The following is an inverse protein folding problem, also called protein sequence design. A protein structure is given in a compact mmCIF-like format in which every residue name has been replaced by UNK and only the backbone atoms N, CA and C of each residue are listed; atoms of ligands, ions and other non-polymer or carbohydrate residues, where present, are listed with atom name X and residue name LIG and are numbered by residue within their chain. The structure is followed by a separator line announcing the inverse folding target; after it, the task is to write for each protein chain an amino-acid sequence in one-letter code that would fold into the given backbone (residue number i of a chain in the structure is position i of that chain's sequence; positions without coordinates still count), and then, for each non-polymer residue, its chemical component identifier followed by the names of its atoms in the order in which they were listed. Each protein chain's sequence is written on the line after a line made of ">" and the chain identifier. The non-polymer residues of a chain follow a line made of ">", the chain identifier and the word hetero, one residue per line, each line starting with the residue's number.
data_IF_020215696448
#
_entry.id   IF_020215696448
#
_cell.length_a   1.000
_cell.length_b   1.000
_cell.length_c   1.000
_cell.angle_alpha   90.00
_cell.angle_beta   90.00
_cell.angle_gamma   90.00
#
_symmetry.space_group_name_H-M   'P 1'
#
loop_
_entity.id
_entity.type
_entity.pdbx_description
1 polymer ?
#
# COMPACT_ATOMS: atom_id res chain seq x y z
N UNK A 1 -4.58 17.92 18.92
CA UNK A 1 -5.28 17.54 18.53
C UNK A 1 -4.90 17.95 17.23
N UNK A 2 -3.57 19.11 16.79
CA UNK A 2 -2.98 19.20 15.80
C UNK A 2 -2.03 18.34 15.39
N UNK A 3 -1.78 18.13 16.39
CA UNK A 3 -0.30 16.93 15.86
C UNK A 3 -1.21 15.49 15.10
N UNK A 4 -2.39 14.93 15.65
CA UNK A 4 -2.81 13.98 15.33
C UNK A 4 -3.27 14.18 13.53
N UNK A 5 -3.69 15.09 13.25
CA UNK A 5 -4.15 15.50 11.55
C UNK A 5 -2.74 15.92 11.21
N UNK A 6 -1.63 15.96 11.28
CA UNK A 6 -0.17 16.50 10.74
C UNK A 6 0.05 15.04 10.69
N UNK A 7 0.15 13.94 11.73
CA UNK A 7 0.41 12.66 11.32
C UNK A 7 -0.26 12.22 10.65
N UNK A 8 -1.73 12.13 10.55
CA UNK A 8 -2.69 11.68 9.34
C UNK A 8 -2.55 11.99 7.93
N UNK A 9 -2.16 13.17 7.83
CA UNK A 9 -1.49 13.91 6.53
C UNK A 9 0.47 13.16 6.47
N UNK A 10 1.17 13.19 7.07
CA UNK A 10 2.42 12.41 6.73
C UNK A 10 2.23 11.02 6.22
N UNK A 11 1.07 10.46 7.24
CA UNK A 11 1.44 9.03 6.79
C UNK A 11 0.40 9.03 5.27
N UNK A 12 -0.52 9.49 5.12
CA UNK A 12 -1.27 9.68 3.61
C UNK A 12 -0.71 10.03 2.27
N UNK A 13 0.62 10.92 2.47
CA UNK A 13 1.53 11.56 1.32
C UNK A 13 2.27 10.24 1.99
N UNK A 14 2.82 9.40 2.68
CA UNK A 14 3.55 7.86 2.77
C UNK A 14 2.95 7.09 1.97
N UNK A 15 2.26 7.04 2.20
CA UNK A 15 1.30 5.20 1.59
C UNK A 15 0.69 5.91 -0.10
N UNK A 16 1.10 6.93 -0.25
CA UNK A 16 0.98 7.62 -1.82
C UNK A 16 1.65 7.54 -2.57
N UNK A 17 2.94 8.10 -1.98
CA UNK A 17 3.66 7.89 -2.86
C UNK A 17 4.61 6.54 -2.75
N UNK A 18 4.59 5.45 -2.00
CA UNK A 18 4.75 4.09 -1.92
C UNK A 18 4.24 3.59 -2.76
N UNK A 19 2.20 3.60 -2.77
CA UNK A 19 1.69 3.00 -3.70
C UNK A 19 1.98 3.25 -4.87
N UNK A 20 2.74 4.69 -5.70
CA UNK A 20 2.33 4.68 -6.58
C UNK A 20 4.14 4.27 -6.91
N UNK A 21 5.25 4.25 -6.54
CA UNK A 21 6.13 3.26 -6.72
C UNK A 21 6.18 1.95 -7.02
N UNK A 22 4.86 1.29 -6.36
CA UNK A 22 4.61 -0.57 -6.39
C UNK A 22 3.77 0.12 -7.21
N UNK A 23 3.32 0.59 -8.12
CA UNK A 23 1.82 0.19 -9.18
C UNK A 23 0.98 -0.07 -8.47
N UNK A 24 0.64 0.61 -7.20
CA UNK A 24 -0.15 -0.12 -6.96
C UNK A 24 -1.27 1.50 -6.52
N UNK A 25 -2.60 1.10 -6.80
CA UNK A 25 -3.40 1.94 -6.46
C UNK A 25 -3.52 3.59 -5.48
N UNK A 26 -2.52 4.39 -5.97
CA UNK A 26 -2.30 5.62 -4.67
C UNK A 26 -3.13 6.20 -4.27
N UNK A 27 -4.42 6.65 -5.16
CA UNK A 27 -5.37 7.60 -4.17
C UNK A 27 -6.02 6.60 -3.28
N UNK A 28 -6.42 5.19 -3.38
CA UNK A 28 -6.97 4.17 -2.22
C UNK A 28 -6.33 4.45 -1.32
N UNK A 29 -4.91 3.77 -1.35
CA UNK A 29 -4.10 3.97 -0.11
C UNK A 29 -3.54 5.15 0.80
N UNK A 30 -3.77 6.35 -0.35
CA UNK A 30 -3.89 7.55 0.26
C UNK A 30 -5.12 7.86 1.15
N UNK A 31 -6.39 7.62 1.01
CA UNK A 31 -7.65 7.91 1.92
C UNK A 31 -7.22 6.84 2.92
N UNK A 32 -6.94 5.59 2.80
CA UNK A 32 -6.81 4.46 3.48
C UNK A 32 -5.62 4.85 4.78
N UNK A 33 -4.58 5.26 4.68
CA UNK A 33 -3.72 6.18 5.18
C UNK A 33 -3.93 6.89 6.08
N UNK A 34 -5.03 8.06 5.55
CA UNK A 34 -5.39 9.17 6.10
C UNK A 34 -6.19 8.78 7.35
N UNK A 35 -7.59 7.75 7.29
CA UNK A 35 -8.08 7.14 8.09
C UNK A 35 -7.66 6.46 9.20
N UNK A 36 -6.84 5.57 8.92
CA UNK A 36 -6.18 4.03 9.48
C UNK A 36 -5.34 4.54 10.46
N UNK A 37 -4.24 5.27 9.72
CA UNK A 37 -2.86 6.09 10.10
C UNK A 37 -1.60 4.81 9.68
N UNK A 38 -0.98 4.54 11.51
CA UNK A 38 0.12 3.37 11.15
C UNK A 38 -0.60 2.16 11.35
N UNK A 39 -2.08 2.03 11.39
CA UNK A 39 -2.09 0.58 11.54
C UNK A 39 -2.32 -0.08 10.10
N UNK A 40 -2.63 1.04 9.16
CA UNK A 40 -2.36 0.24 7.73
C UNK A 40 -0.80 -0.42 7.41
N UNK A 41 -0.05 -0.02 8.06
CA UNK A 41 1.28 -0.80 7.67
C UNK A 41 1.32 -1.97 7.58
N UNK A 42 0.74 -2.79 8.38
CA UNK A 42 1.28 -4.27 7.93
C UNK A 42 0.16 -5.08 6.67
N UNK A 43 -0.44 -4.13 6.42
CA UNK A 43 -1.92 -4.05 5.28
C UNK A 43 -0.82 -4.08 4.26
N UNK A 44 -0.79 -2.12 4.36
CA UNK A 44 0.37 -2.30 2.92
C UNK A 44 1.11 -2.77 2.75
N UNK A 45 2.38 -3.81 3.46
CA UNK A 45 3.47 -4.45 3.46
C UNK A 45 2.87 -5.53 2.91
N UNK A 46 1.62 -6.28 3.52
CA UNK A 46 1.22 -7.52 2.96
C UNK A 46 0.48 -7.44 0.95
N UNK A 47 -0.28 -6.41 1.21
CA UNK A 47 -0.64 -5.98 -0.35
C UNK A 47 0.78 -5.49 -1.29
N UNK A 48 1.28 -4.84 -0.89
CA UNK A 48 2.34 -4.88 -1.64
C UNK A 48 3.51 -6.15 -1.63
N UNK A 49 3.65 -6.57 -0.54
CA UNK A 49 4.09 -8.24 -1.51
C UNK A 49 3.58 -9.11 -2.11
N UNK A 50 2.30 -9.20 -2.20
CA UNK A 50 0.93 -9.77 -3.18
C UNK A 50 1.37 -8.82 -4.51
N UNK A 51 1.39 -7.91 -5.08
CA UNK A 51 1.32 -7.07 -5.87
C UNK A 51 2.90 -7.39 -6.72
N UNK A 52 3.75 -7.07 -5.74
CA UNK A 52 5.41 -7.44 -6.42
C UNK A 52 5.19 -9.48 -6.59
N UNK A 53 5.09 -9.89 -6.11
CA UNK A 53 4.80 -11.71 -6.71
C UNK A 53 3.29 -11.99 -7.97
N UNK A 54 3.01 -11.32 -8.11
CA UNK A 54 1.87 -11.15 -9.04
C UNK A 54 2.44 -10.46 -10.04
N UNK A 55 3.53 -9.10 -10.22
CA UNK A 55 4.35 -8.59 -11.03
C UNK A 55 5.22 -9.14 -11.58
N UNK A 56 6.17 -9.88 -10.55
CA UNK A 56 7.12 -10.97 -10.96
C UNK A 56 6.69 -12.69 -11.70
N UNK A 57 5.52 -12.34 -11.53
CA UNK A 57 4.77 -13.69 -12.17
C UNK A 57 4.56 -15.11 -11.61
N UNK A 58 4.38 -14.76 -10.06
CA UNK A 58 4.81 -16.02 -9.30
C UNK A 58 2.88 -16.35 -9.04
N UNK A 59 2.95 -17.71 -9.49
CA UNK A 59 1.45 -18.60 -9.83
C UNK A 59 1.13 -18.13 -11.24
N UNK A 60 1.87 -17.53 -12.05
CA UNK A 60 1.34 -17.69 -13.67
C UNK A 60 2.25 -19.05 -14.38
N UNK A 61 3.04 -19.53 -13.41
CA UNK A 61 3.06 -21.08 -14.28
C UNK A 61 1.79 -22.45 -13.72
N UNK A 62 0.96 -21.91 -14.28
CA UNK A 62 0.11 -23.26 -14.64
C UNK A 62 1.00 -23.90 -15.95
N UNK A 63 1.79 -24.61 -15.36
CA UNK A 63 2.25 -25.94 -15.71
C UNK A 63 1.29 -26.97 -15.67
N UNK A 64 0.36 -27.02 -16.83
CA UNK A 64 -0.79 -27.92 -17.26
C UNK A 64 0.03 -28.75 -17.37
N UNK A 65 0.81 -29.91 -16.77
CA UNK A 65 1.78 -31.52 -16.94
C UNK A 65 0.03 -32.08 -17.25
#
# INVERSE_FOLDING_TARGET
>A
MISLVVLSVIFSLYFYIEAFKWGMNAKKWAIAGFVLGPILLPMFSISRHIHWRNAVGFNNLYIAA
#
